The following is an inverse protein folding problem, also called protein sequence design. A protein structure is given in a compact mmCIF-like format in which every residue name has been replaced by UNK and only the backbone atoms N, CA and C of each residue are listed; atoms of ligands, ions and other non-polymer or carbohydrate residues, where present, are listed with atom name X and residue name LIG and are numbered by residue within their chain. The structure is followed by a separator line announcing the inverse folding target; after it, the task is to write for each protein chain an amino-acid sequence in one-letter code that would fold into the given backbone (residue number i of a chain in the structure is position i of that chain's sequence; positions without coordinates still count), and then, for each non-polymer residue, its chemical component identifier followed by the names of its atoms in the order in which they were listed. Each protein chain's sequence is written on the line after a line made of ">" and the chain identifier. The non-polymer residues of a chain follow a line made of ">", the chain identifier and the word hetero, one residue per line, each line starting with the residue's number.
data_IF_540350174368
#
_entry.id   IF_540350174368
#
_cell.length_a   1.000
_cell.length_b   1.000
_cell.length_c   1.000
_cell.angle_alpha   90.00
_cell.angle_beta   90.00
_cell.angle_gamma   90.00
#
_symmetry.space_group_name_H-M   'P 1'
#
loop_
_entity.id
_entity.type
_entity.pdbx_description
1 polymer ?
#
# COMPACT_ATOMS: atom_id res chain seq x y z
N UNK A 1 8.40 -5.71 21.64
CA UNK A 1 8.27 -6.45 20.10
C UNK A 1 8.28 -5.18 19.08
N UNK A 2 9.20 -5.46 18.40
CA UNK A 2 9.15 -4.33 17.20
C UNK A 2 8.41 -4.97 15.95
N UNK A 3 7.04 -3.88 15.75
CA UNK A 3 6.31 -4.48 14.61
C UNK A 3 6.58 -3.25 13.30
N UNK A 4 6.32 -4.45 12.48
CA UNK A 4 6.33 -3.92 11.22
C UNK A 4 4.58 -4.45 10.38
N UNK A 5 4.25 -3.06 10.20
CA UNK A 5 2.91 -3.42 9.48
C UNK A 5 2.74 -2.68 7.71
N UNK A 6 2.75 -3.93 6.94
CA UNK A 6 2.52 -3.76 5.53
C UNK A 6 1.13 -3.80 4.73
N UNK A 7 1.28 -2.20 4.70
CA UNK A 7 -0.64 -2.21 4.35
C UNK A 7 -0.44 -2.36 2.37
N UNK A 8 -1.47 -3.47 2.57
CA UNK A 8 -1.08 -3.80 0.95
C UNK A 8 -2.69 -3.87 0.40
N UNK A 9 -2.77 -4.23 -1.35
CA UNK A 9 -4.22 -4.18 -1.85
C UNK A 9 -4.55 -3.94 -3.02
N UNK A 10 -5.63 -4.38 -3.56
CA UNK A 10 -5.77 -4.21 -5.12
C UNK A 10 -6.54 -2.53 -4.81
N UNK A 11 -6.51 -1.99 -6.09
CA UNK A 11 -6.86 -0.98 -6.09
C UNK A 11 -8.11 -0.70 -5.87
N UNK A 12 -8.39 1.29 -5.73
CA UNK A 12 -9.75 1.44 -4.26
C UNK A 12 -9.82 0.47 -3.55
N UNK A 13 -9.00 0.00 -2.86
CA UNK A 13 -9.82 -0.82 -1.49
C UNK A 13 -9.49 0.09 -0.22
N UNK A 14 -9.11 1.31 -0.52
CA UNK A 14 -9.58 2.27 1.01
C UNK A 14 -8.10 1.67 1.71
N UNK A 15 -6.68 1.46 0.90
CA UNK A 15 -5.70 1.57 1.78
C UNK A 15 -4.84 2.06 2.70
N UNK A 16 -4.78 3.45 2.17
CA UNK A 16 -4.29 4.61 2.63
C UNK A 16 -5.32 5.20 3.63
N UNK A 17 -6.64 4.89 3.68
CA UNK A 17 -7.43 5.49 4.74
C UNK A 17 -7.58 4.39 5.86
N UNK A 18 -7.21 3.04 5.86
CA UNK A 18 -6.64 1.92 6.91
C UNK A 18 -5.76 2.30 7.51
N UNK A 19 -4.85 2.51 6.93
CA UNK A 19 -3.48 2.93 7.22
C UNK A 19 -3.33 4.58 8.61
N UNK A 20 -4.14 5.20 7.30
CA UNK A 20 -4.26 6.02 8.57
C UNK A 20 -4.87 5.86 10.13
N UNK A 21 -5.87 5.20 10.28
CA UNK A 21 -6.87 4.53 11.11
C UNK A 21 -5.88 4.19 12.33
N UNK A 22 -5.42 3.14 12.00
CA UNK A 22 -4.17 2.22 12.28
C UNK A 22 -3.00 3.31 12.98
N UNK A 23 -2.39 4.19 12.17
CA UNK A 23 -1.70 5.23 12.58
C UNK A 23 -1.94 5.72 13.61
N UNK A 24 -3.23 6.27 14.39
CA UNK A 24 -3.48 7.09 14.66
C UNK A 24 -3.90 6.25 15.90
N UNK A 25 -4.50 5.08 15.82
CA UNK A 25 -4.71 4.21 16.57
C UNK A 25 -3.21 3.62 17.61
N UNK A 26 -2.29 3.19 16.75
CA UNK A 26 -1.07 2.91 17.43
C UNK A 26 -0.59 3.54 17.65
N UNK A 27 -0.83 5.11 17.36
CA UNK A 27 0.69 6.76 17.63
C UNK A 27 1.78 5.93 16.50
N UNK A 28 1.62 5.38 15.72
CA UNK A 28 2.86 5.02 14.91
C UNK A 28 3.03 5.68 13.38
N UNK A 29 4.39 5.92 13.28
CA UNK A 29 5.06 6.17 11.92
C UNK A 29 4.58 5.68 11.02
N UNK A 30 4.35 6.38 9.84
CA UNK A 30 3.80 5.50 8.50
C UNK A 30 4.04 6.00 7.27
N UNK A 31 4.24 5.42 5.89
CA UNK A 31 4.57 6.04 5.08
C UNK A 31 4.02 5.31 3.56
N UNK A 32 3.53 6.57 2.76
CA UNK A 32 3.09 5.92 1.80
C UNK A 32 3.88 5.74 0.59
N UNK A 33 3.85 5.15 -0.28
CA UNK A 33 4.58 4.69 -1.35
C UNK A 33 4.00 6.11 -2.26
N UNK A 34 2.88 6.49 -2.62
CA UNK A 34 2.37 7.00 -3.83
C UNK A 34 2.68 8.34 -3.50
N UNK A 35 2.84 8.98 -1.56
CA UNK A 35 2.91 10.41 -1.20
C UNK A 35 4.47 10.59 -1.65
N UNK A 36 5.46 9.42 -1.37
CA UNK A 36 6.86 9.74 -1.72
C UNK A 36 7.03 9.82 -3.46
N UNK A 37 5.75 9.40 -4.07
CA UNK A 37 6.06 9.13 -5.44
C UNK A 37 5.59 10.78 -6.14
N UNK A 38 4.91 11.34 -5.20
CA UNK A 38 4.05 12.70 -5.82
C UNK A 38 5.18 14.03 -5.26
N UNK A 39 6.10 13.92 -4.21
CA UNK A 39 6.98 14.45 -3.98
C UNK A 39 8.08 14.61 -4.84
N UNK A 40 8.54 13.60 -5.35
CA UNK A 40 9.48 13.29 -6.04
C UNK A 40 8.91 13.64 -7.78
N UNK A 41 7.83 13.41 -8.21
CA UNK A 41 7.33 13.99 -9.04
C UNK A 41 7.01 15.85 -9.16
N UNK A 42 6.79 16.09 -8.04
CA UNK A 42 6.95 17.64 -7.85
C UNK A 42 8.45 18.32 -8.03
N UNK A 43 9.16 17.75 -7.92
CA UNK A 43 10.55 17.64 -7.32
C UNK A 43 11.65 17.72 -8.42
N UNK A 44 11.79 16.46 -9.21
CA UNK A 44 12.60 15.74 -10.32
C UNK A 44 11.51 16.53 -11.69
N UNK A 45 10.08 16.19 -11.58
CA UNK A 45 9.36 16.62 -13.29
C UNK A 45 9.32 15.10 -13.73
N UNK A 46 8.50 15.31 -14.64
CA UNK A 46 8.95 13.70 -15.68
C UNK A 46 7.75 13.91 -17.21
N UNK A 47 8.42 13.63 -18.20
CA UNK A 47 7.64 13.81 -19.14
C UNK A 47 6.71 12.83 -19.73
N UNK A 48 7.23 11.62 -19.94
CA UNK A 48 6.53 10.41 -19.98
C UNK A 48 6.09 9.46 -19.11
N UNK A 49 5.89 8.67 -19.66
CA UNK A 49 5.60 7.10 -18.50
C UNK A 49 7.25 6.15 -18.08
N UNK A 50 7.89 6.78 -18.99
CA UNK A 50 9.16 5.71 -18.77
C UNK A 50 10.01 6.58 -17.19
N UNK A 51 9.85 7.82 -17.45
CA UNK A 51 10.14 8.69 -16.47
C UNK A 51 8.93 8.79 -15.45
N UNK A 52 8.21 8.43 -15.46
CA UNK A 52 6.94 8.16 -14.22
C UNK A 52 7.40 7.14 -13.70
N UNK A 53 7.57 5.91 -14.32
CA UNK A 53 7.87 4.31 -13.51
C UNK A 53 9.68 4.66 -12.97
N UNK A 54 10.23 5.37 -13.44
CA UNK A 54 11.76 5.74 -12.75
C UNK A 54 11.12 5.97 -11.05
N UNK A 55 10.34 6.87 -10.80
CA UNK A 55 9.88 8.00 -9.65
C UNK A 55 9.09 6.77 -9.25
N UNK A 56 8.80 5.88 -9.57
CA UNK A 56 8.01 4.73 -8.83
C UNK A 56 8.65 3.93 -8.20
N UNK A 57 9.65 3.56 -9.02
CA UNK A 57 11.23 2.86 -8.51
C UNK A 57 11.60 3.38 -7.31
N UNK A 58 12.14 4.63 -7.74
CA UNK A 58 12.51 5.83 -7.20
C UNK A 58 11.96 5.78 -5.29
N UNK A 59 10.97 5.85 -5.93
CA UNK A 59 9.80 5.47 -4.31
C UNK A 59 9.54 4.54 -3.48
N UNK A 60 9.82 3.36 -3.85
CA UNK A 60 9.95 2.02 -3.63
C UNK A 60 11.37 1.90 -2.94
N UNK A 61 12.46 2.23 -3.92
CA UNK A 61 13.87 2.32 -2.76
C UNK A 61 14.00 3.00 -1.42
N UNK A 62 13.48 4.55 -1.70
CA UNK A 62 13.04 5.02 -0.38
C UNK A 62 12.51 4.20 0.28
N UNK A 63 11.29 3.73 0.66
CA UNK A 63 10.49 2.95 1.42
C UNK A 63 11.31 2.36 1.86
N UNK A 64 12.13 0.91 1.60
CA UNK A 64 13.28 0.30 1.82
C UNK A 64 14.55 1.22 2.92
N UNK A 65 14.63 1.97 2.46
CA UNK A 65 16.01 2.60 2.90
C UNK A 65 14.77 3.39 4.59
N UNK A 66 13.68 3.89 4.25
CA UNK A 66 13.13 4.75 5.57
C UNK A 66 13.27 3.18 6.56
N UNK A 67 12.93 1.86 5.99
CA UNK A 67 12.50 1.04 6.96
C UNK A 67 13.80 0.41 7.30
N UNK A 68 14.90 0.29 6.57
CA UNK A 68 16.20 0.20 7.15
C UNK A 68 16.30 1.38 8.24
N UNK A 69 16.31 2.14 8.03
CA UNK A 69 16.77 3.54 9.09
C UNK A 69 15.76 3.51 10.30
N UNK A 70 14.46 3.02 10.23
CA UNK A 70 13.54 2.52 11.08
C UNK A 70 13.91 1.56 12.30
N UNK A 71 14.36 0.60 11.24
CA UNK A 71 14.63 -0.87 11.99
C UNK A 71 16.19 -0.50 12.89
N UNK A 72 17.30 0.13 12.45
CA UNK A 72 18.24 0.82 13.52
C UNK A 72 17.99 1.04 14.59
N UNK A 73 16.27 1.98 14.61
CA UNK A 73 15.82 2.84 15.95
C UNK A 73 15.40 1.72 17.10
N UNK A 74 14.95 0.88 16.16
CA UNK A 74 13.79 -0.02 17.23
C UNK A 74 12.53 0.38 17.30
N UNK A 75 12.42 1.18 15.95
CA UNK A 75 11.00 1.57 16.10
C UNK A 75 9.51 1.29 14.86
N UNK A 76 8.61 0.89 15.69
CA UNK A 76 7.22 0.41 14.83
C UNK A 76 6.78 1.61 13.96
N UNK A 77 6.84 0.59 12.60
CA UNK A 77 6.65 1.39 11.74
C UNK A 77 5.18 0.71 10.68
N UNK A 78 4.58 1.95 10.13
CA UNK A 78 3.12 1.28 8.59
C UNK A 78 3.99 1.45 7.45
N UNK A 79 3.84 0.74 6.99
CA UNK A 79 3.85 0.76 5.29
C UNK A 79 3.01 0.50 4.44
N UNK A 80 2.78 1.27 3.33
CA UNK A 80 1.48 1.56 2.41
C UNK A 80 1.98 1.42 1.31
N UNK A 81 1.34 0.51 0.43
CA UNK A 81 1.41 0.50 -1.32
C UNK A 81 0.55 -0.72 -1.61
N UNK A 82 0.66 -0.65 -3.36
CA UNK A 82 0.18 -2.03 -3.91
C UNK A 82 1.61 -2.44 -3.90
N UNK A 83 2.20 -3.37 -3.04
CA UNK A 83 3.43 -4.38 -3.24
C UNK A 83 3.08 -5.18 -4.12
N UNK A 84 4.31 -5.52 -4.65
CA UNK A 84 4.61 -6.42 -5.91
C UNK A 84 5.03 -7.74 -4.76
N UNK A 85 5.34 -9.16 -5.03
CA UNK A 85 6.07 -10.02 -4.49
C UNK A 85 7.19 -10.29 -4.03
N UNK A 86 8.18 -9.31 -4.78
CA UNK A 86 9.44 -9.50 -5.02
C UNK A 86 9.60 -8.05 -3.73
N UNK A 87 8.84 -7.25 -3.48
CA UNK A 87 8.86 -6.02 -2.53
C UNK A 87 8.80 -6.70 -0.97
N UNK A 88 7.16 -7.12 -1.29
CA UNK A 88 7.71 -8.05 0.03
C UNK A 88 8.35 -8.81 0.67
N UNK A 89 8.93 -9.70 -0.51
CA UNK A 89 10.18 -10.44 0.04
C UNK A 89 11.19 -9.85 0.65
N UNK A 90 11.15 -8.64 0.26
CA UNK A 90 12.10 -7.66 0.18
C UNK A 90 12.47 -7.20 1.67
N UNK A 91 11.07 -6.94 1.91
CA UNK A 91 10.89 -6.05 3.25
C UNK A 91 10.90 -6.66 4.26
N UNK A 92 10.14 -7.85 4.36
CA UNK A 92 10.43 -9.42 5.22
C UNK A 92 11.62 -9.48 5.79
N UNK A 93 12.78 -9.67 4.45
CA UNK A 93 13.95 -10.12 4.51
C UNK A 93 14.77 -8.92 5.69
N UNK A 94 14.09 -7.62 5.76
CA UNK A 94 15.12 -6.80 6.23
C UNK A 94 14.29 -6.83 7.42
N UNK A 95 13.26 -7.31 7.84
CA UNK A 95 12.57 -7.28 8.88
C UNK A 95 13.37 -8.71 9.86
N UNK A 96 13.56 -9.43 9.16
CA UNK A 96 13.79 -10.76 9.97
C UNK A 96 15.47 -10.93 9.84
N UNK A 97 15.83 -9.86 9.33
CA UNK A 97 17.48 -9.22 9.95
C UNK A 97 17.62 -8.19 10.76
N UNK A 98 16.50 -7.75 11.46
CA UNK A 98 16.54 -6.70 12.23
C UNK A 98 15.18 -7.31 13.40
N UNK A 99 15.07 -8.33 13.48
CA UNK A 99 14.22 -8.78 14.38
C UNK A 99 12.98 -8.38 14.52
N UNK A 100 12.42 -8.11 13.06
CA UNK A 100 10.57 -7.56 13.68
C UNK A 100 9.91 -8.80 13.21
N UNK A 101 8.62 -8.49 13.48
CA UNK A 101 7.76 -9.04 13.56
C UNK A 101 6.79 -8.38 12.64
N UNK A 102 6.52 -8.93 11.58
CA UNK A 102 5.82 -8.34 10.69
C UNK A 102 4.33 -9.11 10.35
N UNK A 103 3.54 -8.37 10.01
CA UNK A 103 1.58 -8.60 9.78
C UNK A 103 1.71 -7.97 8.18
N UNK A 104 1.05 -8.48 7.37
CA UNK A 104 0.83 -8.04 6.12
C UNK A 104 -0.34 -8.04 6.24
N UNK A 105 -0.98 -6.82 5.85
CA UNK A 105 -2.80 -6.46 6.02
C UNK A 105 -2.86 -6.57 4.10
N UNK A 106 -2.73 -7.59 3.78
CA UNK A 106 -4.19 -7.50 2.27
C UNK A 106 -5.40 -7.55 1.95
N UNK A 107 -5.67 -6.08 1.33
CA UNK A 107 -7.28 -5.47 1.09
C UNK A 107 -7.24 -6.08 0.08
N UNK A 108 -8.91 -6.70 -0.19
CA UNK A 108 -9.25 -7.28 -1.82
C UNK A 108 -10.47 -6.91 -1.84
N UNK A 109 -11.19 -6.96 -2.74
CA UNK A 109 -12.81 -6.64 -3.01
C UNK A 109 -13.41 -7.28 -3.84
N UNK A 110 -14.75 -7.11 -4.33
CA UNK A 110 -15.74 -7.15 -5.56
C UNK A 110 -15.06 -6.26 -6.35
N UNK A 111 -14.78 -7.28 -7.45
CA UNK A 111 -13.67 -6.06 -8.60
C UNK A 111 -14.62 -5.55 -9.12
N UNK A 112 -16.04 -5.71 -9.66
CA UNK A 112 -16.97 -4.18 -9.88
C UNK A 112 -17.50 -3.18 -9.11
N UNK A 113 -17.04 -3.86 -7.78
CA UNK A 113 -16.94 -2.23 -6.67
C UNK A 113 -16.16 -1.37 -6.32
N UNK A 114 -14.58 -2.01 -6.84
CA UNK A 114 -13.69 -1.82 -6.87
C UNK A 114 -13.48 -0.82 -8.49
N UNK A 115 -13.82 -1.05 -9.11
CA UNK A 115 -13.81 -0.46 -10.48
C UNK A 115 -14.37 0.93 -10.49
N UNK A 116 -15.98 0.59 -9.99
CA UNK A 116 -16.66 2.00 -9.88
C UNK A 116 -16.15 2.59 -8.92
N UNK A 117 -15.50 2.44 -7.82
CA UNK A 117 -14.41 3.28 -6.92
C UNK A 117 -13.60 4.03 -7.69
N UNK A 118 -13.41 3.47 -8.11
CA UNK A 118 -12.21 3.88 -9.27
C UNK A 118 -11.91 5.05 -10.06
N UNK A 119 -13.47 4.45 -11.03
CA UNK A 119 -13.96 5.52 -11.85
C UNK A 119 -14.56 6.86 -11.16
N UNK A 120 -14.89 6.33 -9.68
CA UNK A 120 -15.56 8.07 -9.21
C UNK A 120 -13.96 8.52 -8.71
N UNK A 121 -12.86 7.97 -8.64
CA UNK A 121 -11.83 8.42 -8.18
C UNK A 121 -11.47 9.41 -9.03
N UNK A 122 -11.35 9.10 -10.27
CA UNK A 122 -10.67 9.52 -11.56
C UNK A 122 -11.48 11.06 -12.01
N UNK A 123 -13.20 11.20 -11.46
CA UNK A 123 -13.61 11.80 -12.03
C UNK A 123 -14.01 13.29 -11.16
N UNK A 124 -13.60 12.42 -9.60
CA UNK A 124 -14.59 13.71 -8.58
C UNK A 124 -12.83 14.11 -7.75
N UNK A 125 -11.91 13.53 -7.52
CA UNK A 125 -10.73 13.88 -7.27
C UNK A 125 -9.71 14.66 -7.73
N UNK A 126 -9.16 15.29 -7.60
CA UNK A 126 -8.05 16.32 -8.22
C UNK A 126 -6.80 15.81 -7.67
N UNK A 127 -6.32 14.33 -8.71
CA UNK A 127 -5.19 13.68 -8.50
C UNK A 127 -4.06 14.25 -9.25
N UNK A 128 -3.29 13.97 -8.48
CA UNK A 128 -1.59 14.19 -8.61
C UNK A 128 -1.19 13.62 -9.81
N UNK A 129 -0.47 14.20 -11.04
CA UNK A 129 0.05 14.19 -11.99
C UNK A 129 0.37 12.48 -12.30
N UNK A 130 1.42 12.39 -11.36
CA UNK A 130 2.58 11.38 -11.49
C UNK A 130 1.03 10.05 -11.52
N UNK A 131 -0.08 9.84 -11.03
CA UNK A 131 -1.10 8.96 -10.99
C UNK A 131 -1.64 8.91 -11.97
N UNK A 132 -1.57 9.80 -13.05
CA UNK A 132 -2.41 10.07 -13.93
C UNK A 132 -1.75 9.13 -15.24
N UNK A 133 -1.03 9.06 -15.30
CA UNK A 133 -0.15 8.73 -16.37
C UNK A 133 -0.55 7.04 -17.32
N UNK A 134 -1.47 6.46 -16.51
CA UNK A 134 -1.85 4.93 -16.92
C UNK A 134 -3.11 4.87 -16.13
N UNK A 135 -4.20 5.43 -16.79
CA UNK A 135 -5.73 5.07 -16.56
C UNK A 135 -6.30 3.89 -17.49
N UNK A 136 -6.72 3.10 -16.00
CA UNK A 136 -7.30 1.67 -16.14
C UNK A 136 -9.26 1.96 -16.44
N UNK A 137 -9.70 2.77 -17.76
CA UNK A 137 -11.04 3.04 -17.95
C UNK A 137 -11.89 1.90 -18.25
N UNK A 138 -11.09 0.44 -19.53
CA UNK A 138 -11.96 -0.40 -19.33
C UNK A 138 -11.91 -1.41 -18.18
N UNK A 139 -13.16 -1.47 -17.90
CA UNK A 139 -13.57 -2.65 -17.22
C UNK A 139 -12.54 -3.90 -17.18
N UNK A 140 -12.44 -4.85 -17.99
CA UNK A 140 -11.53 -5.87 -18.51
C UNK A 140 -10.24 -5.50 -18.08
N UNK A 141 -9.59 -4.34 -18.43
CA UNK A 141 -8.18 -4.41 -18.08
C UNK A 141 -8.28 -3.87 -16.57
N UNK A 142 -8.76 -3.13 -15.68
CA UNK A 142 -9.02 -3.16 -14.59
C UNK A 142 -9.05 -4.72 -13.78
N UNK A 143 -10.10 -5.49 -14.30
CA UNK A 143 -10.19 -7.04 -14.03
C UNK A 143 -8.76 -7.61 -14.16
N UNK A 144 -7.62 -7.44 -14.96
CA UNK A 144 -6.71 -7.60 -15.12
C UNK A 144 -5.45 -7.29 -14.06
N UNK A 145 -5.76 -6.38 -13.67
CA UNK A 145 -4.85 -5.74 -12.50
C UNK A 145 -5.91 -6.07 -11.21
N UNK A 146 -6.49 -6.22 -11.08
CA UNK A 146 -7.44 -6.54 -9.59
C UNK A 146 -7.51 -8.26 -9.24
N UNK A 147 -7.51 -8.37 -7.97
CA UNK A 147 -7.81 -9.93 -7.85
C UNK A 147 -6.36 -10.72 -7.30
N UNK A 148 -5.51 -9.55 -7.33
CA UNK A 148 -3.98 -10.17 -7.62
C UNK A 148 -4.00 -10.53 -5.90
N UNK A 149 -4.30 -9.55 -4.84
CA UNK A 149 -3.78 -9.37 -3.54
C UNK A 149 -4.84 -10.97 -3.08
N UNK A 150 -5.57 -11.57 -3.31
CA UNK A 150 -6.54 -13.19 -3.32
C UNK A 150 -5.69 -14.34 -3.44
N UNK A 151 -4.58 -13.95 -4.55
CA UNK A 151 -4.04 -15.05 -5.22
C UNK A 151 -2.49 -15.12 -4.65
N UNK A 152 -2.09 -13.87 -4.95
CA UNK A 152 -0.35 -13.94 -4.24
C UNK A 152 0.43 -14.62 -3.09
N UNK A 153 0.99 -15.21 -2.58
CA UNK A 153 1.92 -15.81 -1.79
C UNK A 153 2.39 -14.65 -1.38
N UNK A 154 1.85 -14.35 -0.05
CA UNK A 154 2.64 -13.42 1.06
C UNK A 154 3.58 -14.44 1.92
N UNK A 155 4.58 -13.50 2.23
CA UNK A 155 5.26 -14.49 3.69
C UNK A 155 5.11 -14.15 4.39
N UNK A 156 5.58 -14.60 5.52
CA UNK A 156 5.13 -14.61 6.88
C UNK A 156 3.59 -14.66 7.12
N UNK A 157 3.26 -13.90 8.49
CA UNK A 157 1.50 -13.84 8.91
C UNK A 157 1.24 -12.85 7.95
N UNK A 158 0.14 -12.96 7.61
CA UNK A 158 -0.70 -12.25 6.54
C UNK A 158 -2.77 -12.38 7.04
N UNK A 159 -2.71 -10.85 7.35
CA UNK A 159 -4.69 -10.82 7.43
C UNK A 159 -5.37 -10.26 5.77
N UNK A 160 -5.87 -11.27 5.55
CA UNK A 160 -6.61 -10.89 4.02
C UNK A 160 -8.34 -10.60 4.16
N UNK A 161 -8.48 -9.12 3.92
CA UNK A 161 -9.47 -8.40 4.55
C UNK A 161 -10.05 -7.82 3.04
N UNK A 162 -11.81 -8.17 3.03
CA UNK A 162 -12.61 -8.09 2.36
C UNK A 162 -12.80 -6.36 1.98
N UNK A 163 -12.57 -5.67 1.54
CA UNK A 163 -12.89 -4.05 1.29
C UNK A 163 -13.97 -4.02 0.30
N UNK A 164 -15.09 -4.85 0.33
CA UNK A 164 -16.08 -4.68 -0.64
C UNK A 164 -16.89 -3.64 -0.42
N UNK A 165 -17.05 -3.66 1.20
CA UNK A 165 -17.23 -2.47 1.84
C UNK A 165 -16.55 -1.55 2.91
N UNK A 166 -16.83 -0.78 3.02
CA UNK A 166 -15.54 0.36 4.18
C UNK A 166 -15.82 -0.45 6.02
N UNK A 167 -16.91 -0.95 6.06
CA UNK A 167 -17.10 -1.78 7.32
C UNK A 167 -15.74 -1.96 8.16
N UNK A 168 -15.01 -2.63 7.27
CA UNK A 168 -13.76 -3.17 8.14
C UNK A 168 -12.58 -2.21 8.74
N UNK A 169 -12.66 -0.99 8.34
CA UNK A 169 -11.79 0.13 8.81
C UNK A 169 -12.36 0.39 9.90
N UNK A 170 -13.10 0.69 10.75
CA UNK A 170 -13.84 0.39 12.04
C UNK A 170 -14.73 -0.85 12.89
N UNK A 171 -13.75 -1.92 12.48
CA UNK A 171 -14.54 -3.23 12.69
C UNK A 171 -13.87 -3.93 13.44
N UNK A 172 -13.66 -3.64 15.17
CA UNK A 172 -13.30 -4.06 16.31
C UNK A 172 -12.37 -5.56 16.41
N UNK A 173 -13.46 -6.02 15.70
CA UNK A 173 -12.67 -7.31 16.02
C UNK A 173 -11.51 -7.80 14.73
N UNK A 174 -11.24 -6.95 13.64
CA UNK A 174 -10.31 -7.10 12.98
C UNK A 174 -9.46 -5.98 13.70
N UNK A 175 -9.53 -4.77 14.10
CA UNK A 175 -8.29 -4.30 14.49
C UNK A 175 -7.99 -4.92 16.19
N UNK A 176 -9.04 -5.33 16.67
CA UNK A 176 -8.21 -6.84 17.99
C UNK A 176 -7.10 -7.50 17.33
N UNK A 177 -7.54 -7.78 16.26
CA UNK A 177 -6.19 -8.85 15.81
C UNK A 177 -4.72 -8.18 15.16
N UNK A 178 -4.41 -7.24 14.97
CA UNK A 178 -3.64 -6.54 14.40
C UNK A 178 -3.12 -6.24 16.11
N UNK A 179 -3.47 -5.78 17.32
CA UNK A 179 -3.57 -5.41 18.47
C UNK A 179 -2.28 -6.19 19.21
#
# INVERSE_FOLDING_TARGET
>A
MKKLLLITGDIATGKSTFANILSKRYHTNMFFKDSIKEVLGDTIGFSNREENKKLSFASMELMFFIFSEFASLEKDLILESNFHKSELERLHKIAEDNGYDVLTIALFGAVEVLHERYLNRMTNENRHPVHLSTTIDKFEDFKKCSDYMKRIEIPGEVMRINATDFRYQNNEEILAKID
#
